data_IF_895627290470
#
_entry.id   IF_895627290470
#
_cell.length_a   1.000
_cell.length_b   1.000
_cell.length_c   1.000
_cell.angle_alpha   90.00
_cell.angle_beta   90.00
_cell.angle_gamma   90.00
#
_symmetry.space_group_name_H-M   'P 1'
#
loop_
_entity.id
_entity.type
_entity.pdbx_description
1 polymer ?
#
# COMPACT_ATOMS: atom_id res chain seq x y z
N UNK A 1 0.55 -44.58 79.77
CA UNK A 1 0.75 -44.40 78.53
C UNK A 1 -0.19 -44.33 77.07
N UNK A 2 0.14 -43.80 76.15
CA UNK A 2 -1.28 -43.29 75.66
C UNK A 2 -1.98 -43.57 74.81
N UNK A 3 -3.47 -43.08 74.37
CA UNK A 3 -4.68 -43.67 73.37
C UNK A 3 -4.10 -43.76 72.33
N UNK A 4 -4.40 -44.43 71.16
CA UNK A 4 -4.31 -44.73 69.73
C UNK A 4 -5.25 -43.01 69.05
N UNK A 5 -4.79 -42.54 68.16
CA UNK A 5 -5.57 -41.65 67.82
C UNK A 5 -6.33 -42.10 66.31
N UNK A 6 -7.52 -41.75 66.34
CA UNK A 6 -8.72 -42.02 65.88
C UNK A 6 -8.54 -41.35 64.27
N UNK A 7 -9.07 -42.20 63.03
CA UNK A 7 -8.81 -42.23 61.27
C UNK A 7 -9.52 -40.77 60.99
N UNK A 8 -8.88 -39.93 60.40
CA UNK A 8 -9.26 -39.18 59.80
C UNK A 8 -9.49 -39.60 58.08
N UNK A 9 -11.05 -39.49 57.66
CA UNK A 9 -11.70 -39.82 56.97
C UNK A 9 -11.14 -38.87 55.34
N UNK A 10 -10.12 -38.93 54.76
CA UNK A 10 -9.86 -38.07 53.67
C UNK A 10 -11.17 -37.73 52.62
N UNK A 11 -11.39 -36.35 52.65
CA UNK A 11 -12.11 -35.82 51.74
C UNK A 11 -11.78 -36.39 50.30
N UNK A 12 -12.56 -36.22 49.64
CA UNK A 12 -12.20 -36.63 48.06
C UNK A 12 -11.74 -34.95 47.17
N UNK A 13 -10.74 -34.68 47.08
CA UNK A 13 -9.89 -33.89 46.23
C UNK A 13 -10.79 -33.63 45.02
N UNK A 14 -11.44 -32.92 44.88
CA UNK A 14 -12.56 -32.52 43.36
C UNK A 14 -11.25 -32.11 42.30
N UNK A 15 -11.45 -32.73 41.65
CA UNK A 15 -9.82 -32.76 40.21
C UNK A 15 -10.70 -31.20 39.88
N UNK A 16 -9.77 -30.38 39.94
CA UNK A 16 -9.76 -29.11 38.74
C UNK A 16 -9.59 -29.47 37.80
N UNK A 17 -10.89 -29.68 36.59
CA UNK A 17 -10.79 -30.09 35.70
C UNK A 17 -10.11 -28.14 34.75
N UNK A 18 -9.21 -28.59 34.39
CA UNK A 18 -8.67 -27.24 33.22
C UNK A 18 -9.45 -27.35 32.13
N UNK A 19 -10.21 -26.43 31.92
CA UNK A 19 -11.44 -25.78 31.15
C UNK A 19 -9.98 -24.96 30.18
N UNK A 20 -10.07 -25.98 29.15
CA UNK A 20 -9.75 -25.27 27.31
C UNK A 20 -10.20 -23.68 27.57
N UNK A 21 -9.27 -22.59 27.40
CA UNK A 21 -9.60 -21.47 27.18
C UNK A 21 -11.03 -21.41 26.18
N UNK A 22 -12.03 -21.22 26.49
CA UNK A 22 -12.99 -20.90 25.33
C UNK A 22 -12.65 -20.21 24.52
N UNK A 23 -13.09 -20.56 23.20
CA UNK A 23 -13.21 -19.55 21.78
C UNK A 23 -14.46 -18.60 21.87
N UNK A 24 -14.55 -18.01 22.56
CA UNK A 24 -15.16 -16.84 23.10
C UNK A 24 -14.76 -15.44 23.62
N UNK A 25 -13.65 -14.81 22.85
CA UNK A 25 -13.10 -13.49 23.05
C UNK A 25 -12.95 -12.76 21.45
N UNK A 26 -14.15 -12.81 21.02
CA UNK A 26 -14.41 -12.18 19.48
C UNK A 26 -15.08 -11.05 20.30
N UNK A 27 -14.53 -10.03 21.23
CA UNK A 27 -15.42 -8.80 21.26
C UNK A 27 -15.52 -8.15 20.05
N UNK A 28 -16.91 -7.75 20.18
CA UNK A 28 -18.42 -7.71 18.88
C UNK A 28 -17.44 -6.19 18.29
N UNK A 29 -16.54 -6.29 17.76
CA UNK A 29 -15.89 -4.95 17.16
C UNK A 29 -17.30 -3.98 16.29
N UNK A 30 -16.88 -2.76 16.71
CA UNK A 30 -18.49 -2.13 15.90
C UNK A 30 -17.79 -2.19 14.38
N UNK A 31 -19.06 -1.86 13.55
CA UNK A 31 -18.66 -1.69 12.23
C UNK A 31 -17.43 -1.35 11.46
N UNK A 32 -17.05 -0.02 12.08
CA UNK A 32 -15.71 0.52 11.59
C UNK A 32 -14.80 0.05 12.05
N UNK A 33 -14.80 -0.91 13.39
CA UNK A 33 -13.37 -1.34 13.86
C UNK A 33 -13.08 -2.63 12.82
N UNK A 34 -14.22 -3.40 12.14
CA UNK A 34 -13.78 -4.28 11.38
C UNK A 34 -13.03 -3.53 10.09
N UNK A 35 -13.64 -2.49 9.36
CA UNK A 35 -13.04 -2.06 8.08
C UNK A 35 -11.89 -1.12 8.44
N UNK A 36 -11.38 -0.47 9.15
CA UNK A 36 -10.22 -0.30 9.28
C UNK A 36 -8.82 -2.05 9.64
N UNK A 37 -9.37 -2.44 9.80
CA UNK A 37 -8.67 -3.73 9.90
C UNK A 37 -8.86 -4.77 8.86
N UNK A 38 -9.63 -4.78 8.22
CA UNK A 38 -9.95 -5.54 6.82
C UNK A 38 -9.10 -4.52 5.54
N UNK A 39 -9.60 -3.44 5.41
CA UNK A 39 -8.52 -2.64 4.59
C UNK A 39 -6.68 -2.68 4.77
N UNK A 40 -6.69 -3.17 6.27
CA UNK A 40 -5.10 -3.80 6.40
C UNK A 40 -5.06 -4.75 5.69
N UNK A 41 -5.86 -5.74 5.30
CA UNK A 41 -4.82 -7.40 4.77
C UNK A 41 -4.91 -7.09 3.70
N UNK A 42 -3.53 -7.65 3.02
CA UNK A 42 -2.61 -7.14 2.14
C UNK A 42 -3.69 -8.14 1.02
N UNK A 43 -4.09 -9.64 1.16
CA UNK A 43 -4.99 -10.21 0.35
C UNK A 43 -5.74 -9.55 0.22
N UNK A 44 -6.91 -8.66 0.68
CA UNK A 44 -8.02 -7.82 0.37
C UNK A 44 -7.35 -6.33 -0.22
N UNK A 45 -6.28 -6.27 -0.17
CA UNK A 45 -5.93 -5.04 -1.03
C UNK A 45 -5.24 -5.23 -2.08
N UNK A 46 -4.80 -6.48 -2.53
CA UNK A 46 -4.21 -6.67 -3.83
C UNK A 46 -5.26 -6.80 -4.50
N UNK A 47 -6.29 -7.09 -3.89
CA UNK A 47 -7.69 -7.46 -4.88
C UNK A 47 -8.21 -5.97 -5.32
N UNK A 48 -8.69 -5.26 -4.17
CA UNK A 48 -9.29 -4.15 -4.76
C UNK A 48 -8.56 -3.44 -5.44
N UNK A 49 -7.00 -3.16 -5.30
CA UNK A 49 -6.20 -2.38 -6.46
C UNK A 49 -6.53 -2.86 -8.14
N UNK A 50 -7.04 -4.18 -8.17
CA UNK A 50 -7.10 -4.94 -10.08
C UNK A 50 -8.37 -4.03 -10.31
N UNK A 51 -8.87 -3.23 -10.26
CA UNK A 51 -9.75 -2.06 -10.96
C UNK A 51 -8.88 -1.27 -11.68
N UNK A 52 -7.87 -0.83 -10.49
CA UNK A 52 -7.08 0.18 -11.25
C UNK A 52 -6.03 0.04 -11.90
N UNK A 53 -5.30 -1.38 -11.93
CA UNK A 53 -4.22 -2.33 -12.72
C UNK A 53 -5.13 -2.15 -14.13
N UNK A 54 -6.42 -2.73 -14.72
CA UNK A 54 -6.93 -2.94 -15.57
C UNK A 54 -6.90 -1.87 -16.25
N UNK A 55 -7.22 -0.87 -15.74
CA UNK A 55 -7.94 0.75 -16.19
C UNK A 55 -6.00 1.52 -16.92
N UNK A 56 -4.97 0.75 -16.15
CA UNK A 56 -3.98 1.57 -16.15
C UNK A 56 -3.71 0.54 -17.58
N UNK A 57 -4.00 -1.11 -17.86
CA UNK A 57 -3.57 -1.44 -19.00
C UNK A 57 -4.17 -1.09 -20.27
N UNK A 58 -4.82 -0.55 -20.00
CA UNK A 58 -5.95 -0.02 -21.52
C UNK A 58 -5.58 1.53 -21.72
N UNK A 59 -4.91 1.77 -20.37
CA UNK A 59 -4.38 3.39 -20.65
C UNK A 59 -2.89 2.95 -21.30
N UNK A 60 -1.94 2.36 -20.99
CA UNK A 60 -1.13 1.93 -21.81
C UNK A 60 -1.64 1.86 -23.25
N UNK A 61 -2.28 0.88 -23.44
CA UNK A 61 -2.39 0.65 -24.86
C UNK A 61 -3.15 1.92 -25.76
N UNK A 62 -4.03 2.54 -25.25
CA UNK A 62 -4.46 4.58 -25.38
C UNK A 62 -3.42 5.10 -26.18
N UNK A 63 -2.35 5.05 -24.98
CA UNK A 63 -1.13 6.00 -25.18
C UNK A 63 -0.49 5.99 -25.79
N UNK A 64 -0.34 4.50 -26.90
CA UNK A 64 0.29 3.81 -27.61
C UNK A 64 2.01 3.81 -26.49
N UNK A 65 1.72 2.96 -25.43
CA UNK A 65 2.95 2.59 -24.61
C UNK A 65 3.06 3.20 -23.22
N UNK A 66 2.93 4.50 -23.07
CA UNK A 66 3.68 5.40 -22.18
C UNK A 66 2.99 4.39 -20.71
N UNK A 67 3.98 4.60 -20.29
CA UNK A 67 4.14 3.75 -18.97
C UNK A 67 4.74 4.72 -17.70
N UNK A 68 4.44 4.13 -16.24
CA UNK A 68 5.36 4.97 -15.76
C UNK A 68 6.93 4.68 -14.85
N UNK A 69 7.31 5.50 -14.53
CA UNK A 69 8.87 5.24 -15.02
C UNK A 69 9.44 3.95 -13.86
N UNK A 70 8.95 3.76 -13.26
CA UNK A 70 8.68 1.75 -12.36
C UNK A 70 8.07 0.86 -12.19
N UNK A 71 7.40 1.07 -13.23
CA UNK A 71 6.99 -0.04 -14.02
C UNK A 71 7.47 -1.05 -15.21
N UNK A 72 8.04 -1.71 -14.18
CA UNK A 72 9.53 -2.83 -14.86
C UNK A 72 8.63 -4.03 -15.42
N UNK A 73 7.35 -4.18 -14.73
CA UNK A 73 6.49 -5.11 -15.37
C UNK A 73 5.45 -5.05 -16.49
N UNK A 74 4.73 -3.64 -16.66
CA UNK A 74 4.27 -3.88 -18.05
C UNK A 74 5.71 -3.15 -19.18
N UNK A 75 7.41 -2.73 -18.71
CA UNK A 75 7.82 -2.58 -19.71
C UNK A 75 8.51 -3.94 -19.91
N UNK A 76 8.41 -5.10 -19.85
CA UNK A 76 9.07 -6.20 -19.83
C UNK A 76 7.99 -6.92 -20.85
N UNK A 77 6.22 -6.39 -20.68
CA UNK A 77 5.38 -7.10 -21.59
C UNK A 77 5.38 -6.48 -22.42
N UNK A 78 5.67 -5.07 -22.75
CA UNK A 78 5.51 -4.27 -24.19
C UNK A 78 7.17 -5.40 -24.72
N UNK A 79 8.01 -4.94 -24.50
CA UNK A 79 9.32 -6.00 -24.88
C UNK A 79 9.14 -7.14 -25.47
N UNK A 80 8.92 -8.11 -24.68
CA UNK A 80 8.52 -9.26 -25.01
C UNK A 80 6.87 -9.34 -26.36
N UNK A 81 6.08 -8.51 -26.31
CA UNK A 81 5.09 -8.06 -27.60
C UNK A 81 5.53 -7.65 -28.15
N UNK A 82 6.59 -7.21 -28.57
CA UNK A 82 7.32 -6.57 -29.91
C UNK A 82 6.50 -5.94 -30.87
N UNK A 83 5.41 -5.10 -30.05
CA UNK A 83 4.51 -4.64 -30.83
C UNK A 83 3.58 -5.22 -31.46
N UNK A 84 3.06 -6.61 -30.89
CA UNK A 84 1.59 -7.36 -30.89
C UNK A 84 1.12 -7.33 -30.34
N UNK A 85 -0.10 -6.65 -31.06
CA UNK A 85 -0.92 -6.40 -29.64
C UNK A 85 -1.54 -7.85 -29.02
N UNK A 86 -1.70 -8.61 -29.85
CA UNK A 86 -2.13 -9.97 -29.61
C UNK A 86 -1.56 -10.60 -28.76
N UNK A 87 0.18 -10.85 -28.02
CA UNK A 87 0.71 -11.07 -27.84
C UNK A 87 0.09 -10.21 -26.15
N UNK A 88 0.95 -8.91 -26.25
CA UNK A 88 0.10 -8.13 -25.54
C UNK A 88 -0.99 -8.71 -24.58
N UNK A 89 -2.08 -8.74 -25.35
CA UNK A 89 -3.72 -8.86 -24.49
C UNK A 89 -3.57 -10.57 -23.88
N UNK A 90 -2.74 -11.30 -24.75
CA UNK A 90 -2.45 -12.60 -24.23
C UNK A 90 -1.43 -12.46 -22.91
N UNK A 91 -0.39 -12.11 -22.44
CA UNK A 91 -0.11 -11.83 -21.44
C UNK A 91 -1.13 -11.00 -20.21
N UNK A 92 -2.03 -10.25 -20.26
CA UNK A 92 -2.83 -9.53 -19.49
C UNK A 92 -3.60 -10.66 -19.37
N UNK A 93 -4.04 -11.57 -20.13
CA UNK A 93 -5.38 -12.36 -20.23
C UNK A 93 -4.78 -13.59 -19.03
N UNK A 94 -3.18 -13.75 -19.39
CA UNK A 94 -3.27 -14.80 -18.09
C UNK A 94 -2.94 -14.25 -16.92
N UNK A 95 -2.08 -12.98 -16.50
CA UNK A 95 -2.74 -12.31 -15.58
C UNK A 95 -3.44 -12.30 -14.85
N UNK A 96 -4.36 -12.12 -16.02
CA UNK A 96 -6.08 -11.65 -15.17
C UNK A 96 -6.92 -13.22 -14.92
N UNK A 97 -6.46 -14.29 -15.32
CA UNK A 97 -6.85 -15.49 -15.12
C UNK A 97 -6.15 -16.27 -13.69
N UNK A 98 -5.31 -15.75 -14.05
CA UNK A 98 -4.28 -16.29 -12.39
C UNK A 98 -4.93 -15.51 -10.67
N UNK A 99 -4.84 -13.91 -11.64
CA UNK A 99 -5.60 -13.22 -10.67
C UNK A 99 -7.19 -13.67 -10.36
N UNK A 100 -7.68 -14.34 -11.17
CA UNK A 100 -9.62 -14.42 -10.72
C UNK A 100 -9.67 -15.72 -10.34
N UNK A 101 -8.20 -16.70 -10.59
CA UNK A 101 -8.14 -18.06 -9.61
C UNK A 101 -7.98 -17.40 -8.38
N UNK A 102 -6.85 -16.97 -7.80
CA UNK A 102 -6.37 -16.19 -6.77
C UNK A 102 -7.78 -15.97 -6.14
N UNK A 103 -8.53 -14.93 -6.90
CA UNK A 103 -10.42 -14.21 -5.92
C UNK A 103 -10.50 -15.77 -5.53
N UNK A 104 -11.11 -16.37 -6.62
CA UNK A 104 -11.90 -17.89 -6.41
C UNK A 104 -11.14 -18.46 -5.44
N UNK A 105 -9.98 -18.99 -5.01
CA UNK A 105 -9.34 -19.03 -4.02
C UNK A 105 -9.50 -18.74 -2.53
N UNK A 106 -9.33 -17.14 -2.75
CA UNK A 106 -9.77 -16.58 -1.88
C UNK A 106 -11.61 -16.48 -0.81
N UNK A 107 -12.21 -16.24 -2.08
CA UNK A 107 -14.03 -16.50 -2.43
C UNK A 107 -13.86 -17.75 -1.05
N UNK A 108 -13.34 -19.11 -1.25
CA UNK A 108 -13.69 -20.24 -0.58
C UNK A 108 -13.12 -20.10 0.79
N UNK A 109 -11.95 -18.96 1.54
CA UNK A 109 -11.40 -19.13 2.50
C UNK A 109 -12.13 -17.83 3.54
N UNK A 110 -13.33 -17.15 2.96
CA UNK A 110 -14.44 -16.18 3.82
C UNK A 110 -13.17 -14.40 3.85
N UNK A 111 -12.39 -14.04 3.34
CA UNK A 111 -11.73 -13.29 3.60
C UNK A 111 -11.60 -12.00 2.41
N UNK A 112 -13.36 -12.19 1.52
CA UNK A 112 -13.44 -11.50 0.42
C UNK A 112 -14.48 -10.18 0.70
N UNK A 113 -14.02 -9.24 0.87
CA UNK A 113 -14.94 -8.11 1.51
C UNK A 113 -14.93 -6.72 -0.04
N UNK A 114 -15.66 -6.98 -1.20
CA UNK A 114 -16.01 -6.23 -1.88
C UNK A 114 -16.57 -5.09 -1.51
N UNK A 115 -17.54 -5.25 -0.72
CA UNK A 115 -18.37 -4.08 0.00
C UNK A 115 -17.47 -2.85 0.34
N UNK A 116 -15.91 -3.22 0.77
CA UNK A 116 -15.29 -2.36 0.92
C UNK A 116 -14.79 -0.99 -0.17
N UNK A 117 -14.47 -1.93 -1.32
CA UNK A 117 -14.44 -0.45 -2.04
C UNK A 117 -14.74 0.83 -2.18
N UNK A 118 -15.71 0.87 -1.92
CA UNK A 118 -16.81 2.26 -1.87
C UNK A 118 -16.18 3.32 -1.02
N UNK A 119 -15.70 2.78 0.27
CA UNK A 119 -15.45 3.48 1.59
C UNK A 119 -13.94 3.69 1.41
N UNK A 120 -13.46 2.65 1.02
CA UNK A 120 -11.89 3.02 0.42
C UNK A 120 -11.32 4.12 -0.35
N UNK A 121 -12.65 4.31 -1.50
CA UNK A 121 -12.22 4.80 -2.86
C UNK A 121 -12.20 6.71 -1.83
N UNK A 122 -13.43 6.57 -1.22
CA UNK A 122 -14.06 7.71 -0.35
C UNK A 122 -12.58 8.47 0.56
N UNK A 123 -12.30 6.92 1.54
CA UNK A 123 -11.43 7.28 2.40
C UNK A 123 -10.21 8.08 1.68
N UNK A 124 -9.40 7.36 0.48
CA UNK A 124 -8.16 7.03 -0.46
C UNK A 124 -8.62 9.07 -0.33
N UNK A 125 -9.71 9.41 -1.37
CA UNK A 125 -9.53 10.66 -1.82
C UNK A 125 -9.61 11.81 -1.09
N UNK A 126 -10.25 11.58 0.12
CA UNK A 126 -10.38 12.60 1.31
C UNK A 126 -8.66 12.81 1.42
N UNK A 127 -7.88 11.54 1.70
CA UNK A 127 -6.19 11.98 1.56
C UNK A 127 -5.46 12.28 1.09
N UNK A 128 -6.38 12.30 -0.41
CA UNK A 128 -5.64 12.78 -1.55
C UNK A 128 -5.82 14.65 -1.69
N UNK A 129 -6.89 14.46 -1.23
CA UNK A 129 -7.50 16.40 -1.25
C UNK A 129 -6.91 17.16 -0.09
N UNK A 130 -5.80 16.35 0.51
CA UNK A 130 -5.22 16.89 1.74
C UNK A 130 -3.94 16.81 1.76
N UNK A 131 -3.51 15.97 0.60
CA UNK A 131 -2.11 15.46 1.36
C UNK A 131 -0.93 16.40 0.51
N UNK A 132 -1.14 17.49 -0.62
CA UNK A 132 -0.17 18.28 -0.74
C UNK A 132 -0.53 19.56 -0.16
N UNK A 133 -2.00 19.85 0.33
CA UNK A 133 -1.88 21.03 1.59
C UNK A 133 -0.77 20.44 3.00
N UNK A 134 -0.85 19.63 3.12
CA UNK A 134 -0.13 18.57 4.15
C UNK A 134 1.31 19.27 4.20
N UNK A 135 1.94 18.41 3.22
CA UNK A 135 3.02 19.26 2.64
C UNK A 135 3.63 20.18 2.35
N UNK A 136 2.59 20.96 1.76
CA UNK A 136 3.33 22.62 1.84
C UNK A 136 3.09 23.10 3.48
N UNK A 137 2.13 22.97 4.19
CA UNK A 137 2.28 23.16 5.52
C UNK A 137 3.25 22.69 6.60
N UNK A 138 3.59 21.38 6.09
CA UNK A 138 4.62 20.43 6.37
C UNK A 138 6.31 21.53 6.23
N UNK A 139 6.41 21.85 4.94
CA UNK A 139 8.11 22.78 4.43
C UNK A 139 7.84 23.96 5.17
N UNK A 140 6.23 24.70 5.25
CA UNK A 140 6.51 26.20 5.89
C UNK A 140 6.70 26.15 7.24
N UNK A 141 6.21 25.36 7.85
CA UNK A 141 6.35 24.72 9.79
C UNK A 141 8.18 25.10 9.55
N UNK A 142 8.76 23.85 9.19
CA UNK A 142 10.10 24.11 8.71
C UNK A 142 10.65 25.07 8.30
N UNK A 143 10.29 26.07 7.85
CA UNK A 143 11.15 27.51 7.23
C UNK A 143 11.62 26.65 6.58
N UNK A 144 10.93 26.06 5.04
CA UNK A 144 11.16 25.48 3.59
C UNK A 144 10.02 26.77 2.81
N UNK A 145 10.30 27.38 1.83
CA UNK A 145 9.75 27.44 0.76
C UNK A 145 9.03 26.56 0.03
N UNK A 146 7.56 27.09 -0.10
CA UNK A 146 6.79 26.19 -1.02
C UNK A 146 6.50 26.32 -2.23
N UNK A 147 7.32 27.59 -2.78
CA UNK A 147 7.68 28.03 -4.23
C UNK A 147 8.80 26.81 -4.84
N UNK A 148 9.55 26.08 -4.41
CA UNK A 148 11.00 25.07 -4.94
C UNK A 148 9.58 23.76 -4.94
N UNK A 149 8.64 23.83 -4.65
CA UNK A 149 7.87 22.45 -5.42
C UNK A 149 7.50 22.31 -6.87
N UNK A 150 7.40 23.23 -7.21
CA UNK A 150 7.19 23.32 -8.75
C UNK A 150 8.32 22.26 -10.05
N UNK A 151 8.02 20.92 -10.18
CA UNK A 151 8.57 19.47 -10.90
C UNK A 151 7.59 20.43 -12.30
N UNK A 152 8.95 20.29 -13.13
CA UNK A 152 8.08 20.26 -14.78
C UNK A 152 7.22 19.30 -14.95
N UNK A 153 6.17 20.17 -15.74
CA UNK A 153 5.23 19.57 -16.26
C UNK A 153 5.23 19.04 -17.72
N UNK A 154 5.28 18.18 -18.40
CA UNK A 154 5.82 17.53 -19.20
C UNK A 154 4.65 17.89 -19.93
N UNK A 155 4.37 18.71 -21.64
CA UNK A 155 3.08 18.53 -21.88
C UNK A 155 2.07 17.51 -22.67
N UNK A 156 2.14 16.70 -21.72
CA UNK A 156 1.07 15.30 -22.04
C UNK A 156 -0.46 16.00 -22.29
N UNK A 157 -1.09 15.29 -23.29
CA UNK A 157 -2.31 15.17 -23.18
C UNK A 157 -2.97 14.60 -21.95
N UNK A 158 -4.39 14.59 -21.70
CA UNK A 158 -5.44 14.53 -20.04
C UNK A 158 -5.33 13.23 -20.37
N UNK A 159 -4.89 12.08 -21.09
CA UNK A 159 -5.00 10.69 -21.03
C UNK A 159 -4.21 10.37 -20.34
N UNK A 160 -2.66 10.60 -21.03
CA UNK A 160 -1.90 10.14 -20.46
C UNK A 160 -0.84 10.80 -19.28
N UNK A 161 -1.87 11.68 -18.30
CA UNK A 161 -1.67 12.57 -17.21
C UNK A 161 -2.35 11.37 -16.92
N UNK A 162 -3.73 10.84 -16.67
CA UNK A 162 -4.40 10.20 -16.11
C UNK A 162 -3.58 8.83 -15.93
N UNK A 163 -3.09 8.18 -16.91
CA UNK A 163 -2.66 7.19 -17.56
C UNK A 163 -0.94 6.92 -16.35
N UNK A 164 -0.04 7.87 -16.25
CA UNK A 164 0.90 7.73 -15.53
C UNK A 164 0.51 7.96 -13.97
N UNK A 165 -0.30 8.85 -13.83
CA UNK A 165 -1.05 8.81 -12.41
C UNK A 165 -1.17 7.62 -11.67
N UNK A 166 -2.16 6.72 -12.92
CA UNK A 166 -2.64 5.56 -12.42
C UNK A 166 -1.34 4.51 -11.94
N UNK A 167 -0.37 4.30 -12.75
CA UNK A 167 0.91 3.90 -12.71
C UNK A 167 1.37 3.98 -11.81
N UNK A 168 1.30 5.78 -11.39
CA UNK A 168 2.43 6.08 -10.56
C UNK A 168 1.52 4.95 -8.63
N UNK A 169 0.31 5.00 -9.02
CA UNK A 169 -0.84 4.58 -7.85
C UNK A 169 -0.13 2.82 -7.38
N UNK A 170 -0.12 2.57 -8.40
CA UNK A 170 0.13 0.86 -9.00
C UNK A 170 1.36 0.90 -8.28
N UNK A 171 2.31 0.94 -9.27
CA UNK A 171 3.57 1.04 -9.50
C UNK A 171 4.59 1.27 -8.10
N UNK A 172 4.70 2.65 -7.71
CA UNK A 172 5.32 3.30 -6.77
C UNK A 172 5.16 2.91 -5.79
N UNK A 173 3.38 2.78 -5.35
CA UNK A 173 3.25 2.22 -3.83
C UNK A 173 4.05 0.63 -3.82
N UNK A 174 4.00 0.07 -5.21
CA UNK A 174 4.19 -1.67 -5.05
C UNK A 174 5.46 -1.67 -4.43
N UNK A 175 6.82 -0.47 -5.15
CA UNK A 175 7.97 -0.55 -5.22
C UNK A 175 8.91 -0.25 -4.30
N UNK A 176 7.69 0.90 -3.40
CA UNK A 176 8.57 1.81 -2.14
C UNK A 176 7.93 1.23 -0.83
N UNK A 177 6.32 0.87 -1.18
CA UNK A 177 5.53 0.56 0.55
C UNK A 177 5.46 -0.87 0.02
N UNK A 178 5.15 -1.54 -0.33
CA UNK A 178 5.11 -3.19 -0.11
C UNK A 178 6.37 -3.99 0.03
N UNK A 179 7.29 -3.54 -1.13
CA UNK A 179 8.57 -4.29 -1.31
C UNK A 179 9.47 -3.57 -0.43
N UNK A 180 9.89 -2.08 -0.64
CA UNK A 180 10.93 -1.38 -0.21
C UNK A 180 10.79 -1.39 1.48
N UNK A 181 9.78 -0.47 1.85
CA UNK A 181 9.46 -0.37 3.23
C UNK A 181 8.95 -1.91 3.90
N UNK A 182 8.24 -2.29 3.09
CA UNK A 182 8.15 -3.94 4.10
C UNK A 182 9.61 -4.96 3.77
N UNK A 183 10.13 -4.84 3.03
CA UNK A 183 10.99 -5.03 2.96
C UNK A 183 12.35 -4.48 3.93
N UNK A 184 12.76 -4.11 4.03
CA UNK A 184 13.72 -3.14 5.16
C UNK A 184 13.32 -3.19 6.21
N UNK A 185 11.60 -2.95 6.59
CA UNK A 185 11.28 -3.59 7.84
C UNK A 185 11.48 -5.04 8.36
N UNK A 186 11.33 -6.33 7.41
CA UNK A 186 11.71 -6.89 7.44
C UNK A 186 13.06 -7.65 7.92
N UNK A 187 14.04 -7.11 6.98
CA UNK A 187 15.20 -7.15 7.38
C UNK A 187 15.73 -6.93 8.63
N UNK A 188 14.68 -5.52 9.11
CA UNK A 188 15.43 -5.02 10.34
C UNK A 188 15.03 -5.80 11.32
N UNK A 189 13.75 -6.22 11.40
CA UNK A 189 13.27 -6.92 12.35
C UNK A 189 14.09 -8.85 12.38
N UNK A 190 14.04 -9.31 11.13
CA UNK A 190 14.60 -10.93 11.38
C UNK A 190 15.91 -10.81 11.14
N UNK A 191 16.80 -10.10 10.84
CA UNK A 191 18.11 -9.90 10.63
C UNK A 191 18.81 -9.24 11.25
N UNK A 192 18.17 -8.04 11.63
CA UNK A 192 19.40 -6.88 12.82
C UNK A 192 18.66 -7.15 14.29
N UNK A 193 17.62 -7.69 14.72
CA UNK A 193 16.74 -7.94 15.98
C UNK A 193 16.44 -6.32 16.75
N UNK A 194 16.40 -5.01 15.04
CA UNK A 194 15.67 -3.81 15.72
C UNK A 194 14.69 -3.98 16.68
N UNK A 195 14.38 -3.31 17.36
CA UNK A 195 12.78 -2.56 18.10
C UNK A 195 12.20 -2.18 16.74
N UNK A 196 10.52 -3.25 16.69
CA UNK A 196 9.68 -2.78 15.70
C UNK A 196 9.31 -1.79 15.93
N UNK A 197 9.22 -0.46 16.41
CA UNK A 197 9.10 1.09 16.28
C UNK A 197 10.14 1.76 15.84
N UNK A 198 11.40 1.24 16.08
CA UNK A 198 12.81 1.79 15.00
C UNK A 198 12.70 1.28 14.16
N UNK A 199 12.52 -0.12 13.75
CA UNK A 199 12.17 -0.60 12.47
C UNK A 199 11.79 -0.01 11.62
N UNK A 200 10.23 0.23 11.64
CA UNK A 200 9.23 0.73 10.88
C UNK A 200 9.47 2.78 11.04
N UNK A 201 10.32 3.30 11.61
CA UNK A 201 10.66 4.65 10.95
C UNK A 201 11.90 4.75 10.24
N UNK A 202 12.63 3.71 10.62
CA UNK A 202 13.91 3.73 9.55
C UNK A 202 12.92 3.32 7.89
N UNK A 203 12.31 2.14 7.91
CA UNK A 203 11.53 1.44 6.50
C UNK A 203 10.84 2.92 6.32
N UNK A 204 10.58 3.49 6.88
CA UNK A 204 9.44 4.45 6.35
C UNK A 204 10.54 5.51 5.93
N UNK A 205 11.62 6.25 6.76
CA UNK A 205 12.31 7.06 6.41
C UNK A 205 13.19 6.45 5.08
N UNK A 206 13.47 5.37 4.80
CA UNK A 206 14.94 5.03 4.20
C UNK A 206 13.95 4.90 2.19
N UNK A 207 12.32 4.22 3.05
CA UNK A 207 11.61 3.96 1.41
C UNK A 207 11.81 5.32 0.87
N UNK A 208 10.36 6.45 1.71
CA UNK A 208 10.64 7.76 1.24
C UNK A 208 11.90 8.56 0.25
N UNK A 209 13.29 8.74 1.46
CA UNK A 209 14.03 9.32 0.54
C UNK A 209 14.31 8.60 -0.76
N UNK A 210 14.58 7.26 -1.21
CA UNK A 210 14.58 6.29 -2.08
C UNK A 210 13.46 6.75 -3.10
N UNK A 211 12.37 6.74 -2.96
CA UNK A 211 11.02 7.19 -3.61
C UNK A 211 11.36 8.74 -4.02
N UNK A 212 11.58 9.49 -3.30
CA UNK A 212 12.30 10.81 -4.05
C UNK A 212 13.19 10.96 -4.87
N UNK A 213 14.38 10.46 -4.58
CA UNK A 213 15.59 10.11 -5.25
C UNK A 213 15.69 9.63 -7.14
N UNK A 214 14.63 8.60 -6.97
CA UNK A 214 14.27 7.77 -8.23
C UNK A 214 14.17 9.08 -8.87
N UNK A 215 13.32 10.34 -8.79
CA UNK A 215 12.38 10.65 -9.57
C UNK A 215 13.41 11.86 -10.51
N UNK A 216 14.77 11.75 -10.19
CA UNK A 216 15.88 12.33 -10.42
C UNK A 216 16.87 11.66 -11.25
N UNK A 217 16.68 10.16 -11.60
CA UNK A 217 17.08 9.37 -12.38
C UNK A 217 16.36 8.52 -13.78
N UNK A 218 16.74 8.43 -14.70
CA UNK A 218 16.66 7.48 -15.80
C UNK A 218 15.96 9.11 -16.69
N UNK A 219 15.47 8.46 -18.08
CA UNK A 219 14.79 9.09 -19.15
C UNK A 219 13.77 10.00 -19.11
N UNK A 220 13.01 9.95 -18.37
CA UNK A 220 11.80 10.57 -17.25
C UNK A 220 12.00 11.37 -15.86
N UNK A 221 13.30 11.45 -15.57
CA UNK A 221 13.98 12.38 -14.50
C UNK A 221 13.66 13.37 -14.57
N UNK A 222 13.43 14.59 -13.70
CA UNK A 222 12.97 15.62 -13.53
C UNK A 222 14.42 16.29 -12.95
N UNK A 223 14.62 17.73 -13.44
CA UNK A 223 16.00 18.49 -12.83
C UNK A 223 15.58 18.82 -11.70
N UNK A 224 16.56 18.21 -10.82
CA UNK A 224 16.80 18.28 -9.50
C UNK A 224 16.95 19.82 -9.17
N UNK A 225 15.84 19.92 -8.05
CA UNK A 225 15.95 21.06 -7.21
C UNK A 225 15.39 20.78 -5.78
N UNK A 226 16.27 21.56 -4.70
CA UNK A 226 15.96 20.55 -2.98
C UNK A 226 14.30 20.50 -2.71
N UNK A 227 13.89 21.87 -3.21
CA UNK A 227 12.49 21.88 -2.76
C UNK A 227 11.81 20.82 -3.40
N UNK A 228 11.51 20.28 -4.76
CA UNK A 228 10.66 19.31 -5.57
C UNK A 228 11.03 17.76 -4.18
N UNK A 229 12.17 17.54 -4.38
CA UNK A 229 12.88 16.47 -3.45
C UNK A 229 12.17 16.73 -2.21
N UNK A 230 12.58 17.52 -1.71
CA UNK A 230 11.96 17.47 -0.08
C UNK A 230 10.12 17.48 0.04
N UNK A 231 9.69 17.90 -1.16
CA UNK A 231 8.47 17.64 -1.62
C UNK A 231 8.01 16.63 -1.63
N UNK A 232 8.61 15.59 -2.52
CA UNK A 232 8.58 14.32 -2.95
C UNK A 232 8.77 13.68 -1.59
N UNK A 233 9.90 13.91 -0.58
CA UNK A 233 10.20 13.22 0.36
C UNK A 233 9.41 13.34 1.30
N UNK A 234 8.73 14.14 1.84
CA UNK A 234 7.45 14.49 2.88
C UNK A 234 6.05 13.52 2.26
N UNK A 235 6.14 13.95 0.99
CA UNK A 235 4.23 12.92 0.18
C UNK A 235 5.08 11.69 0.46
N UNK A 236 6.23 11.09 0.25
CA UNK A 236 6.74 9.36 0.52
C UNK A 236 6.30 9.53 2.12
N UNK A 237 6.86 10.26 2.95
CA UNK A 237 6.30 9.91 4.53
C UNK A 237 5.11 9.70 4.68
N UNK A 238 4.19 11.25 4.08
CA UNK A 238 2.66 10.88 4.33
C UNK A 238 1.67 9.50 3.45
N UNK A 239 2.68 9.34 2.56
CA UNK A 239 1.90 8.10 2.06
C UNK A 239 2.03 6.66 2.35
N UNK A 240 3.71 6.50 3.07
CA UNK A 240 4.37 5.31 3.66
C UNK A 240 3.29 5.12 5.35
N UNK A 241 3.18 6.34 5.95
CA UNK A 241 2.55 6.17 6.83
C UNK A 241 0.99 5.86 6.62
N UNK A 242 -0.03 6.27 5.65
CA UNK A 242 -1.08 5.64 5.20
C UNK A 242 -1.18 4.23 4.88
N UNK A 243 -0.07 4.17 4.27
CA UNK A 243 0.45 2.16 3.98
C UNK A 243 0.19 1.63 5.26
N UNK A 244 1.40 2.04 5.96
CA UNK A 244 1.32 1.21 7.69
C UNK A 244 0.12 1.56 8.45
N UNK A 245 -0.59 2.85 8.65
CA UNK A 245 -1.80 2.74 8.83
C UNK A 245 -3.11 2.28 8.31
N UNK A 246 -3.30 2.14 7.53
CA UNK A 246 -4.52 1.92 6.79
C UNK A 246 -4.46 0.57 5.63
N UNK A 247 -3.25 0.13 4.85
CA UNK A 247 -3.13 -0.78 3.99
C UNK A 247 -2.73 -0.26 2.67
N UNK A 248 -2.55 -1.08 2.12
CA UNK A 248 -1.88 -1.05 0.44
C UNK A 248 -2.94 -0.61 -0.41
N UNK A 249 -4.48 -1.17 -0.38
CA UNK A 249 -4.75 -0.38 -1.39
C UNK A 249 -5.03 1.12 -1.50
N UNK A 250 -5.29 1.60 -0.15
CA UNK A 250 -5.64 2.65 0.60
C UNK A 250 -4.28 3.53 0.13
N UNK A 251 -3.45 3.50 0.55
CA UNK A 251 -1.67 4.50 -0.53
C UNK A 251 -2.11 4.53 -1.75
N UNK A 252 -2.08 3.09 -2.33
CA UNK A 252 -2.09 3.24 -3.69
C UNK A 252 -3.39 4.24 -4.24
N UNK A 253 -4.43 4.05 -3.67
CA UNK A 253 -5.79 4.78 -4.31
C UNK A 253 -5.32 6.09 -4.24
N UNK A 254 -4.72 6.86 -2.95
CA UNK A 254 -4.70 8.16 -2.11
C UNK A 254 -3.30 8.79 -3.82
N UNK A 255 -2.57 7.80 -4.03
CA UNK A 255 -1.14 8.62 -4.83
C UNK A 255 -1.94 8.50 -5.92
N UNK A 256 -2.98 7.68 -6.58
CA UNK A 256 -3.27 7.64 -7.94
C UNK A 256 -3.97 9.12 -8.00
N UNK A 257 -5.11 8.98 -7.59
CA UNK A 257 -6.27 9.78 -7.28
C UNK A 257 -5.42 11.94 -6.60
N UNK A 258 -4.21 11.81 -5.89
CA UNK A 258 -3.13 12.71 -5.77
C UNK A 258 -3.03 13.60 -6.70
N UNK A 259 -2.11 12.24 -7.66
CA UNK A 259 -1.47 12.81 -9.03
C UNK A 259 -2.72 13.16 -10.24
N UNK A 260 -3.51 12.41 -10.24
CA UNK A 260 -4.51 12.82 -10.90
C UNK A 260 -5.53 14.35 -10.34
N UNK A 261 -5.40 14.68 -9.69
CA UNK A 261 -5.65 16.31 -8.65
C UNK A 261 -4.58 17.12 -9.42
N UNK A 262 -3.42 16.80 -9.06
CA UNK A 262 -1.98 18.08 -9.86
C UNK A 262 -2.04 17.65 -10.85
N UNK A 263 -1.93 16.79 -11.61
CA UNK A 263 -1.30 16.91 -13.19
C UNK A 263 -2.92 17.31 -13.93
N UNK A 264 -3.99 17.05 -13.61
CA UNK A 264 -5.47 17.45 -14.75
C UNK A 264 -5.82 18.25 -14.20
N UNK A 265 -6.22 18.87 -13.19
CA UNK A 265 -6.65 20.02 -12.49
C UNK A 265 -5.90 21.37 -11.96
N UNK A 266 -4.89 20.98 -11.75
CA UNK A 266 -3.78 22.64 -11.49
C UNK A 266 -3.00 22.78 -12.16
#
# INVERSE_FOLDING_TARGET
MPKQPKQDAKKPVKSAKTEKPSAKAKVAKGKFGSYFDESKDLGTSLILVMPLFIIYQIGILMTGGVRNGVDFVSDVMWLISDGSLGVYLGINGAIFAGFAITLATLRHKGTWHPGLFPFILLESTIYAMFLGTAVIQLMSTLGLSPLLATGSEGEWGIITKVVLSLGAGIYEETVFRLIGMGGLYWLARKVMDIPSWMAAIAALLISSFVFSAIHYVGPLGDAFTMGSFLFRFFAGILLAAIFYLRGFAVAVYTHAIYDIIVMVFR
#
